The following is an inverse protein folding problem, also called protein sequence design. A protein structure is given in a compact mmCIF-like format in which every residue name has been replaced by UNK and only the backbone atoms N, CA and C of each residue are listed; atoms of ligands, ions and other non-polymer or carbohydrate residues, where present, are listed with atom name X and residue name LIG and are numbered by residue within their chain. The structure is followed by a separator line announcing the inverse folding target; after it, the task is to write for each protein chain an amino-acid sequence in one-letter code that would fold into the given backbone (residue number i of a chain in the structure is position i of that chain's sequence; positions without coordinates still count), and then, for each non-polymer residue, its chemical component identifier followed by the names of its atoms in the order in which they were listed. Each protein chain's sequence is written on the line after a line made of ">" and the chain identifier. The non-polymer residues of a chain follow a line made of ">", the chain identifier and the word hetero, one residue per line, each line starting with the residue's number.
data_IF_784536261060
#
_entry.id   IF_784536261060
#
_cell.length_a   1.000
_cell.length_b   1.000
_cell.length_c   1.000
_cell.angle_alpha   90.00
_cell.angle_beta   90.00
_cell.angle_gamma   90.00
#
_symmetry.space_group_name_H-M   'P 1'
#
loop_
_entity.id
_entity.type
_entity.pdbx_description
1 polymer ?
#
# COMPACT_ATOMS: atom_id res chain seq x y z
N UNK A 1 12.92 2.84 -4.60
CA UNK A 1 12.20 3.32 -3.20
C UNK A 1 12.48 1.77 -2.21
N UNK A 2 12.84 2.20 -0.89
CA UNK A 2 13.02 1.08 0.33
C UNK A 2 11.53 0.45 0.57
N UNK A 3 10.57 1.17 0.60
CA UNK A 3 8.83 0.86 1.16
C UNK A 3 7.76 2.16 0.25
N UNK A 4 6.91 1.79 0.12
CA UNK A 4 6.33 0.10 0.33
C UNK A 4 6.71 -0.46 -1.47
N UNK A 5 7.17 -1.35 -1.26
CA UNK A 5 7.72 -2.57 -2.31
C UNK A 5 6.51 -3.10 -3.36
N UNK A 6 7.43 -2.93 -5.24
CA UNK A 6 6.15 -3.77 -5.86
C UNK A 6 6.77 -5.08 -5.97
N UNK A 7 5.60 -6.13 -5.58
CA UNK A 7 5.74 -7.61 -5.52
C UNK A 7 4.44 -7.68 -6.71
N UNK A 8 4.17 -7.53 -7.41
CA UNK A 8 3.17 -7.85 -8.09
C UNK A 8 3.56 -8.90 -8.94
N UNK A 9 2.26 -9.71 -8.83
CA UNK A 9 2.35 -11.74 -9.13
C UNK A 9 3.13 -12.32 -7.83
N UNK A 10 3.50 -11.98 -6.68
CA UNK A 10 3.82 -12.53 -5.91
C UNK A 10 2.53 -12.99 -4.39
N UNK A 11 1.28 -12.12 -4.75
CA UNK A 11 0.59 -11.93 -3.65
C UNK A 11 -0.10 -13.74 -3.55
N UNK A 12 0.17 -14.98 -1.90
CA UNK A 12 -0.61 -16.08 -1.98
C UNK A 12 -1.44 -15.69 -1.13
N UNK A 13 -2.15 -14.99 -1.16
CA UNK A 13 -3.27 -14.67 -0.43
C UNK A 13 -4.89 -14.94 -1.63
N UNK A 14 -4.51 -14.20 -2.53
CA UNK A 14 -5.66 -13.85 -3.21
C UNK A 14 -5.00 -13.68 -4.88
N UNK A 15 -5.81 -14.10 -6.35
CA UNK A 15 -5.02 -14.35 -7.63
C UNK A 15 -6.14 -12.71 -8.01
N UNK A 16 -5.08 -11.33 -8.53
CA UNK A 16 -5.65 -10.36 -8.91
C UNK A 16 -5.19 -9.50 -10.13
N UNK A 17 -5.38 -9.23 -10.67
CA UNK A 17 -5.06 -8.66 -12.06
C UNK A 17 -3.97 -7.08 -11.80
N UNK A 18 -4.25 -6.40 -10.50
CA UNK A 18 -4.17 -5.22 -9.81
C UNK A 18 -2.46 -5.62 -9.52
N UNK A 19 -1.85 -4.73 -9.51
CA UNK A 19 -0.56 -3.93 -8.76
C UNK A 19 -0.60 -4.68 -7.71
N UNK A 20 0.24 -5.40 -6.94
CA UNK A 20 0.89 -5.63 -5.47
C UNK A 20 1.78 -5.21 -4.93
N UNK A 21 1.65 -4.47 -3.58
CA UNK A 21 2.64 -3.81 -3.32
C UNK A 21 2.19 -4.46 -1.90
N UNK A 22 3.60 -4.49 -1.28
CA UNK A 22 3.96 -4.83 -0.24
C UNK A 22 4.88 -4.12 1.08
N UNK A 23 4.53 -3.98 2.32
CA UNK A 23 5.76 -3.04 3.39
C UNK A 23 5.15 -2.12 3.16
N UNK A 24 3.90 -1.70 3.47
CA UNK A 24 3.11 -0.37 3.78
C UNK A 24 3.26 -0.23 5.49
N UNK A 25 4.48 -0.11 6.02
CA UNK A 25 5.27 -0.32 7.32
C UNK A 25 4.19 1.19 7.73
N UNK A 26 4.04 1.91 7.44
CA UNK A 26 3.32 3.61 8.45
C UNK A 26 2.80 4.53 7.53
N UNK A 27 1.79 4.08 6.69
CA UNK A 27 0.78 4.90 6.40
C UNK A 27 0.74 6.44 6.75
N UNK A 28 0.56 6.07 7.90
CA UNK A 28 0.72 7.54 8.63
C UNK A 28 1.76 8.79 8.97
N UNK A 29 2.87 7.81 8.69
CA UNK A 29 4.33 8.59 8.21
C UNK A 29 4.13 9.16 6.59
N UNK A 30 4.31 7.89 5.82
CA UNK A 30 4.26 8.35 4.07
C UNK A 30 3.12 8.90 4.03
N UNK A 31 2.36 9.54 3.78
CA UNK A 31 0.78 10.11 3.76
C UNK A 31 1.55 11.91 4.06
N UNK A 32 2.41 12.02 4.68
CA UNK A 32 2.39 13.63 5.34
C UNK A 32 3.59 14.30 3.95
N UNK A 33 4.22 13.32 3.90
CA UNK A 33 5.54 13.70 2.76
C UNK A 33 5.99 12.76 1.63
N UNK A 34 5.91 11.28 1.77
CA UNK A 34 6.54 10.45 0.85
C UNK A 34 5.51 10.46 -0.62
N UNK A 35 4.83 10.14 0.20
CA UNK A 35 2.89 10.09 -1.24
C UNK A 35 2.85 11.19 -1.60
N UNK A 36 2.76 12.64 -1.28
CA UNK A 36 2.42 13.52 -1.93
C UNK A 36 4.15 13.72 -2.70
N UNK A 37 5.17 13.60 -2.54
CA UNK A 37 6.30 13.84 -3.53
C UNK A 37 6.23 12.88 -4.57
N UNK A 38 5.94 11.64 -4.39
CA UNK A 38 5.26 10.35 -5.47
C UNK A 38 3.97 11.04 -6.52
N UNK A 39 3.61 11.57 -5.82
CA UNK A 39 2.74 12.27 -7.07
C UNK A 39 3.37 13.52 -8.25
N UNK A 40 4.48 13.89 -7.39
CA UNK A 40 5.44 15.16 -8.38
C UNK A 40 6.79 14.21 -9.58
N UNK A 41 7.47 13.14 -8.69
CA UNK A 41 8.42 12.48 -9.15
C UNK A 41 8.25 11.16 -9.68
N UNK A 42 7.35 10.63 -9.37
CA UNK A 42 6.80 9.13 -9.78
C UNK A 42 5.10 8.99 -9.61
N UNK A 43 4.50 10.04 -10.56
CA UNK A 43 2.91 9.72 -10.83
C UNK A 43 2.22 8.33 -10.90
N UNK A 44 3.61 7.41 -11.92
CA UNK A 44 2.89 5.92 -12.12
C UNK A 44 2.61 5.20 -10.49
N UNK A 45 4.18 4.96 -9.93
CA UNK A 45 4.17 4.71 -9.20
C UNK A 45 3.32 4.67 -8.05
N UNK A 46 2.94 6.15 -7.81
CA UNK A 46 1.60 6.53 -6.85
C UNK A 46 0.82 5.53 -7.23
N UNK A 47 0.11 5.94 -8.89
CA UNK A 47 -1.28 5.36 -8.77
C UNK A 47 -1.30 3.95 -8.43
N UNK A 48 -0.35 3.04 -8.91
CA UNK A 48 -0.01 1.66 -8.34
C UNK A 48 -0.43 1.70 -7.26
N UNK A 49 0.53 2.24 -6.55
CA UNK A 49 0.17 2.17 -4.49
C UNK A 49 -0.83 2.19 -4.14
N UNK A 50 -2.18 3.18 -4.88
CA UNK A 50 -3.32 3.53 -4.44
C UNK A 50 -4.11 2.49 -5.24
N UNK A 51 -3.99 1.86 -6.45
CA UNK A 51 -4.78 0.43 -6.63
C UNK A 51 -4.99 -0.63 -5.90
N UNK A 52 -3.33 -1.00 -5.67
CA UNK A 52 -3.36 -2.29 -4.47
C UNK A 52 -3.85 -1.85 -3.35
N UNK A 53 -3.94 -0.61 -2.74
CA UNK A 53 -4.31 -0.32 -1.35
C UNK A 53 -6.04 -0.46 -1.46
N UNK A 54 -6.60 -0.29 -2.98
CA UNK A 54 -8.17 -0.48 -2.49
C UNK A 54 -8.39 -1.91 -3.22
N UNK A 55 -7.53 -2.89 -3.51
CA UNK A 55 -7.47 -4.25 -4.04
C UNK A 55 -7.21 -4.92 -2.78
N UNK A 56 -6.62 -4.28 -1.76
CA UNK A 56 -6.77 -4.95 -0.63
C UNK A 56 -7.88 -4.65 0.19
N UNK A 57 -8.72 -3.55 0.08
CA UNK A 57 -9.92 -3.37 0.35
C UNK A 57 -10.80 -4.04 -0.25
N UNK A 58 -10.62 -4.23 -1.45
CA UNK A 58 -11.49 -5.46 -1.82
C UNK A 58 -12.07 -6.32 -1.22
N UNK A 59 -11.03 -6.89 -0.87
CA UNK A 59 -10.54 -8.68 -0.15
C UNK A 59 -10.53 -8.76 1.04
N UNK A 60 -10.10 -8.01 2.09
CA UNK A 60 -10.05 -7.74 3.18
C UNK A 60 -10.83 -6.72 3.78
N UNK A 61 -11.90 -5.69 3.26
CA UNK A 61 -13.14 -4.95 3.52
C UNK A 61 -12.51 -3.93 4.62
N UNK A 62 -11.56 -3.78 4.42
CA UNK A 62 -10.54 -2.24 4.93
C UNK A 62 -9.26 -2.17 4.84
N UNK A 63 -9.34 -0.58 4.27
CA UNK A 63 -8.09 0.01 4.01
C UNK A 63 -7.03 0.04 5.38
N UNK A 64 -6.07 -0.66 4.92
CA UNK A 64 -4.28 -0.83 6.22
C UNK A 64 -3.84 0.38 5.66
N UNK A 65 -3.50 0.66 7.62
CA UNK A 65 -2.89 2.32 7.82
C UNK A 65 -1.49 1.74 8.08
N UNK A 66 -1.07 0.09 8.19
CA UNK A 66 0.37 -0.52 8.09
C UNK A 66 0.07 -2.46 7.50
N UNK A 67 0.97 -2.51 7.21
CA UNK A 67 0.37 -4.16 6.60
C UNK A 67 1.73 -4.50 5.69
N UNK A 68 2.24 -5.40 6.44
CA UNK A 68 3.62 -5.95 6.05
C UNK A 68 3.97 -7.87 5.70
N UNK A 69 4.49 -8.44 4.97
CA UNK A 69 4.83 -9.96 5.33
C UNK A 69 3.58 -10.15 5.50
N UNK A 70 2.11 -9.52 5.08
CA UNK A 70 0.83 -10.13 4.66
C UNK A 70 0.29 -10.27 5.79
N UNK A 71 0.54 -9.77 6.97
CA UNK A 71 0.39 -9.71 8.08
C UNK A 71 -0.45 -8.25 8.44
N UNK A 72 -1.17 -7.86 9.37
CA UNK A 72 -2.20 -6.65 9.63
C UNK A 72 -1.47 -6.48 10.53
N UNK A 73 -0.87 -4.72 10.55
CA UNK A 73 -0.61 -4.11 11.66
C UNK A 73 -1.28 -3.06 12.26
N UNK A 74 -0.88 -2.79 13.37
CA UNK A 74 -1.97 -2.07 14.46
C UNK A 74 -2.40 -0.37 13.33
N UNK A 75 -3.26 0.28 13.25
CA UNK A 75 -3.40 1.70 13.57
C UNK A 75 -3.03 2.81 14.22
N UNK A 76 -2.53 3.78 13.67
CA UNK A 76 -1.21 4.63 14.82
C UNK A 76 -2.12 5.61 15.02
N UNK A 77 -3.63 5.78 14.93
CA UNK A 77 -4.78 6.73 15.48
C UNK A 77 -5.26 7.08 14.16
N UNK A 78 -5.65 6.74 13.14
CA UNK A 78 -6.30 7.18 11.62
C UNK A 78 -6.23 6.02 10.89
N UNK A 79 -7.29 6.46 9.81
CA UNK A 79 -7.39 5.58 8.36
C UNK A 79 -6.87 6.79 7.29
N UNK A 80 -5.08 6.97 7.10
CA UNK A 80 -4.86 8.37 6.29
C UNK A 80 -5.00 8.04 4.66
#
# INVERSE_FOLDING_TARGET
>A
MLSPQNYTGENPLWQSSEPYFDSFYCIWDSFRAQHPLLTIVDPVAQAEMVRALLDIYRHEGKLPDCRMSFCKGFTQGGSN
#
